data_IF_417042314534
#
_entry.id   IF_417042314534
#
_cell.length_a   1.000
_cell.length_b   1.000
_cell.length_c   1.000
_cell.angle_alpha   90.00
_cell.angle_beta   90.00
_cell.angle_gamma   90.00
#
_symmetry.space_group_name_H-M   'P 1'
#
loop_
_entity.id
_entity.type
_entity.pdbx_description
1 polymer ?
#
# COMPACT_ATOMS: atom_id res chain seq x y z
N UNK A 1 12.18 39.81 9.22
CA UNK A 1 11.91 41.28 9.06
C UNK A 1 10.46 41.40 8.23
N UNK A 2 9.70 41.56 8.84
CA UNK A 2 8.56 42.01 8.37
C UNK A 2 8.38 43.36 8.23
N UNK A 3 7.93 43.42 7.02
CA UNK A 3 7.12 45.03 6.08
C UNK A 3 6.22 44.50 5.64
N UNK A 4 5.18 45.26 6.37
CA UNK A 4 4.00 45.75 6.05
C UNK A 4 4.13 47.32 5.40
N UNK A 5 3.18 46.90 4.26
CA UNK A 5 2.71 48.79 4.06
C UNK A 5 1.49 48.79 3.38
N UNK A 6 0.64 49.00 4.77
CA UNK A 6 -1.02 49.84 3.86
C UNK A 6 -0.46 50.99 3.75
N UNK A 7 -1.16 51.95 2.65
CA UNK A 7 -1.54 53.02 2.79
C UNK A 7 -1.43 53.63 1.49
N UNK A 8 -2.30 54.98 0.90
CA UNK A 8 -3.44 55.70 1.69
C UNK A 8 -4.45 55.56 0.35
N UNK A 9 -5.91 55.92 0.02
CA UNK A 9 -6.88 56.97 0.84
C UNK A 9 -6.33 58.27 -0.58
N UNK A 10 -7.37 58.68 -1.12
CA UNK A 10 -8.48 59.08 -0.67
C UNK A 10 -9.23 59.72 -2.16
N UNK A 11 -10.44 60.13 -2.15
CA UNK A 11 -11.19 60.58 -3.41
C UNK A 11 -11.83 61.65 -3.78
N UNK A 12 -12.12 62.14 -4.63
CA UNK A 12 -12.64 63.72 -5.12
C UNK A 12 -14.10 63.16 -6.05
N UNK A 13 -15.38 63.27 -5.38
CA UNK A 13 -16.27 64.33 -6.09
C UNK A 13 -16.81 63.96 -7.43
N UNK A 14 -17.82 63.42 -7.58
CA UNK A 14 -19.46 63.74 -8.26
C UNK A 14 -19.70 65.16 -9.32
N UNK A 15 -20.25 64.44 -10.24
CA UNK A 15 -21.70 65.29 -10.80
C UNK A 15 -22.48 64.53 -11.70
N UNK A 16 -23.69 64.64 -11.17
CA UNK A 16 -24.92 63.53 -12.09
C UNK A 16 -25.15 64.19 -13.47
N UNK A 17 -25.86 63.52 -14.31
CA UNK A 17 -26.96 63.49 -15.60
C UNK A 17 -27.14 62.40 -16.23
N UNK A 18 -28.16 62.08 -16.04
CA UNK A 18 -29.30 61.24 -16.64
C UNK A 18 -28.99 60.94 -18.09
N UNK A 19 -28.83 59.85 -18.41
CA UNK A 19 -29.74 58.82 -19.70
C UNK A 19 -29.85 57.78 -19.53
N UNK A 20 -31.59 57.46 -19.86
CA UNK A 20 -31.99 56.34 -19.48
C UNK A 20 -31.32 55.73 -21.11
N UNK A 21 -30.50 54.14 -20.97
CA UNK A 21 -30.79 53.11 -21.52
C UNK A 21 -30.02 51.53 -20.77
N UNK A 22 -30.88 50.52 -20.74
CA UNK A 22 -30.82 49.69 -20.42
C UNK A 22 -30.14 48.67 -21.49
N UNK A 23 -29.75 48.15 -22.24
CA UNK A 23 -29.58 46.66 -22.38
C UNK A 23 -28.36 45.59 -21.51
N UNK A 24 -28.88 44.36 -21.76
CA UNK A 24 -29.15 43.44 -20.98
C UNK A 24 -28.12 42.63 -20.20
N UNK A 25 -28.88 41.72 -18.89
CA UNK A 25 -27.89 41.37 -18.24
C UNK A 25 -27.63 40.33 -18.91
N UNK A 26 -26.12 38.99 -18.70
CA UNK A 26 -25.95 38.11 -20.08
C UNK A 26 -25.57 37.03 -18.76
N UNK A 27 -26.35 35.44 -18.54
CA UNK A 27 -26.11 34.70 -17.81
C UNK A 27 -25.99 33.78 -18.66
N UNK A 28 -25.09 34.01 -19.58
CA UNK A 28 -24.94 32.73 -20.86
C UNK A 28 -23.68 32.45 -21.04
N UNK A 29 -23.04 32.50 -20.07
CA UNK A 29 -21.65 31.98 -19.69
C UNK A 29 -20.85 31.36 -18.61
N UNK A 30 -22.09 31.49 -17.98
CA UNK A 30 -21.83 30.46 -16.26
C UNK A 30 -22.43 29.04 -17.08
N UNK A 31 -23.78 29.00 -17.65
CA UNK A 31 -25.03 27.51 -18.37
C UNK A 31 -23.84 27.07 -18.74
N UNK A 32 -23.28 27.47 -19.37
CA UNK A 32 -22.56 26.69 -20.66
C UNK A 32 -21.26 26.02 -19.93
N UNK A 33 -20.57 26.63 -18.63
CA UNK A 33 -19.48 25.82 -18.19
C UNK A 33 -20.44 24.47 -17.18
N UNK A 34 -21.11 24.82 -16.57
CA UNK A 34 -21.77 24.06 -15.78
C UNK A 34 -22.41 22.91 -16.42
N UNK A 35 -23.08 23.00 -17.63
CA UNK A 35 -23.55 21.45 -18.60
C UNK A 35 -22.18 20.90 -19.10
N UNK A 36 -21.00 21.93 -19.33
CA UNK A 36 -20.08 20.83 -19.60
C UNK A 36 -19.33 20.17 -18.73
N UNK A 37 -19.47 20.74 -17.38
CA UNK A 37 -18.71 19.64 -16.06
C UNK A 37 -19.88 18.50 -15.90
N UNK A 38 -20.42 19.10 -15.71
CA UNK A 38 -21.90 17.95 -16.13
C UNK A 38 -22.11 16.79 -16.89
N UNK A 39 -21.42 17.13 -17.77
CA UNK A 39 -21.43 16.30 -19.10
C UNK A 39 -20.05 15.51 -18.53
N UNK A 40 -18.89 15.95 -18.68
CA UNK A 40 -17.54 15.40 -17.70
C UNK A 40 -17.84 14.20 -16.59
N UNK A 41 -18.53 14.92 -15.93
CA UNK A 41 -19.15 14.33 -14.30
C UNK A 41 -19.92 12.63 -14.75
N UNK A 42 -20.51 12.64 -15.63
CA UNK A 42 -21.75 12.20 -15.89
C UNK A 42 -20.36 10.48 -17.02
N UNK A 43 -19.35 11.32 -17.84
CA UNK A 43 -18.76 10.11 -18.25
C UNK A 43 -17.47 9.81 -17.61
N UNK A 44 -16.96 10.39 -16.65
CA UNK A 44 -16.11 10.17 -15.44
C UNK A 44 -16.80 8.90 -14.71
N UNK A 45 -18.40 9.03 -14.15
CA UNK A 45 -18.84 8.12 -13.65
C UNK A 45 -19.02 6.91 -14.10
N UNK A 46 -19.19 7.22 -15.76
CA UNK A 46 -20.04 5.92 -16.61
C UNK A 46 -18.71 5.44 -16.46
N UNK A 47 -17.38 5.97 -16.76
CA UNK A 47 -16.34 5.36 -16.61
C UNK A 47 -15.86 4.75 -15.62
N UNK A 48 -16.02 4.85 -14.33
CA UNK A 48 -15.94 4.58 -13.04
C UNK A 48 -16.89 3.16 -12.62
N UNK A 49 -17.83 3.13 -13.55
CA UNK A 49 -19.25 2.08 -12.93
C UNK A 49 -18.16 0.77 -14.02
N UNK A 50 -17.91 1.16 -15.46
CA UNK A 50 -17.34 0.29 -16.39
C UNK A 50 -16.22 0.14 -15.87
N UNK A 51 -15.33 0.14 -15.03
CA UNK A 51 -13.95 -0.13 -14.61
C UNK A 51 -14.15 -0.97 -12.97
N UNK A 52 -15.62 -1.07 -12.82
CA UNK A 52 -16.18 -1.31 -11.73
C UNK A 52 -16.70 -2.79 -11.75
N UNK A 53 -16.92 -2.94 -13.17
CA UNK A 53 -17.05 -4.59 -13.67
C UNK A 53 -15.70 -5.27 -14.06
N UNK A 54 -14.65 -4.79 -13.85
CA UNK A 54 -13.49 -5.48 -14.21
C UNK A 54 -12.96 -5.52 -13.27
N UNK A 55 -11.67 -6.14 -13.14
CA UNK A 55 -10.88 -7.02 -12.24
C UNK A 55 -10.22 -6.18 -11.47
N UNK A 56 -10.33 -4.92 -11.99
CA UNK A 56 -9.62 -3.56 -11.50
C UNK A 56 -10.29 -2.89 -10.42
N UNK A 57 -11.46 -3.27 -10.18
CA UNK A 57 -12.43 -2.61 -8.67
C UNK A 57 -11.80 -2.06 -7.51
N UNK A 58 -10.62 -3.48 -7.82
CA UNK A 58 -9.72 -2.96 -6.21
C UNK A 58 -8.42 -2.11 -5.95
N UNK A 59 -8.29 -1.33 -7.29
CA UNK A 59 -7.75 -0.12 -7.32
C UNK A 59 -8.60 1.34 -6.97
N UNK A 60 -9.75 0.80 -7.26
CA UNK A 60 -10.98 2.00 -6.91
C UNK A 60 -11.56 2.13 -6.10
N UNK A 61 -11.39 1.09 -5.03
CA UNK A 61 -11.40 1.34 -3.63
C UNK A 61 -10.83 1.64 -2.76
N UNK A 62 -11.21 2.60 -1.61
CA UNK A 62 -9.93 2.76 -0.80
C UNK A 62 -9.60 1.71 0.28
N UNK A 63 -9.93 0.81 0.57
CA UNK A 63 -9.54 -0.73 0.88
C UNK A 63 -7.91 -1.13 0.40
N UNK A 64 -7.50 -0.88 1.49
CA UNK A 64 -5.74 -1.61 1.19
C UNK A 64 -5.64 -2.87 0.48
N UNK A 65 -4.55 -2.81 -0.43
CA UNK A 65 -4.26 -4.19 -1.13
C UNK A 65 -4.19 -5.39 -0.12
N UNK A 66 -4.66 -6.73 -0.96
CA UNK A 66 -5.02 -7.52 0.00
C UNK A 66 -4.31 -8.66 -0.81
N UNK A 67 -3.47 -9.62 -0.31
CA UNK A 67 -2.56 -10.37 -0.90
C UNK A 67 -3.20 -11.52 -1.90
N UNK A 68 -4.56 -11.55 -1.65
CA UNK A 68 -5.45 -12.50 -2.24
C UNK A 68 -6.27 -11.81 -4.01
N UNK A 69 -5.60 -10.52 -3.99
CA UNK A 69 -5.68 -9.91 -5.36
C UNK A 69 -4.89 -10.82 -6.33
N UNK A 70 -5.30 -11.42 -7.15
CA UNK A 70 -5.09 -11.69 -8.66
C UNK A 70 -4.07 -10.76 -9.59
N UNK A 71 -3.05 -10.85 -9.84
CA UNK A 71 -2.45 -10.01 -10.65
C UNK A 71 -2.90 -10.54 -12.18
N UNK A 72 -3.25 -9.70 -12.84
CA UNK A 72 -3.47 -10.10 -14.37
C UNK A 72 -1.96 -10.37 -15.18
N UNK A 73 -1.80 -12.00 -15.35
CA UNK A 73 -0.60 -12.36 -15.78
C UNK A 73 -0.32 -11.30 -17.48
N UNK A 74 0.92 -11.24 -17.63
CA UNK A 74 1.10 -10.62 -18.65
C UNK A 74 1.46 -11.57 -19.96
N UNK A 75 0.31 -11.41 -20.51
CA UNK A 75 0.34 -12.34 -22.17
C UNK A 75 1.63 -11.62 -22.81
N UNK A 76 2.83 -12.07 -23.16
CA UNK A 76 3.72 -11.80 -24.04
C UNK A 76 3.82 -12.78 -24.74
N UNK A 77 3.47 -11.80 -25.96
CA UNK A 77 3.24 -12.96 -27.24
C UNK A 77 4.81 -12.58 -27.43
N UNK A 78 5.54 -13.66 -28.31
CA UNK A 78 7.01 -13.48 -29.25
C UNK A 78 6.60 -13.15 -30.04
N UNK A 79 7.92 -12.23 -30.16
CA UNK A 79 7.96 -11.11 -31.41
C UNK A 79 8.20 -12.73 -32.76
N UNK A 80 7.22 -12.82 -33.57
CA UNK A 80 7.62 -13.60 -34.54
C UNK A 80 8.91 -12.70 -35.40
N UNK A 81 10.05 -12.99 -35.87
CA UNK A 81 10.87 -13.04 -36.63
C UNK A 81 10.21 -13.16 -37.90
N UNK A 82 10.01 -12.05 -38.54
CA UNK A 82 9.59 -11.92 -39.93
C UNK A 82 10.77 -11.91 -40.73
N UNK A 83 11.74 -12.74 -40.80
CA UNK A 83 12.81 -12.67 -42.13
C UNK A 83 12.44 -12.04 -43.00
N UNK A 84 13.13 -10.56 -43.10
CA UNK A 84 13.54 -9.18 -44.56
C UNK A 84 14.13 -10.74 -45.30
N UNK A 85 13.78 -10.63 -46.52
CA UNK A 85 14.84 -11.21 -47.29
C UNK A 85 15.58 -10.49 -47.92
N UNK A 86 16.59 -10.81 -47.48
CA UNK A 86 18.10 -10.28 -47.16
C UNK A 86 18.75 -9.76 -48.56
N UNK A 87 18.32 -9.84 -50.08
CA UNK A 87 18.60 -9.48 -50.85
C UNK A 87 18.00 -8.47 -51.33
N UNK A 88 16.90 -7.77 -51.06
CA UNK A 88 15.93 -6.80 -51.43
C UNK A 88 17.32 -5.31 -51.84
N UNK A 89 18.48 -5.33 -50.51
CA UNK A 89 18.91 -3.87 -49.97
C UNK A 89 20.34 -4.00 -51.05
N UNK A 90 20.33 -5.17 -51.73
CA UNK A 90 21.72 -5.79 -52.47
C UNK A 90 21.11 -5.25 -54.27
N UNK A 91 20.52 -4.90 -54.35
CA UNK A 91 20.34 -4.19 -55.41
C UNK A 91 20.70 -3.43 -55.99
N UNK A 92 21.60 -3.40 -56.84
CA UNK A 92 22.34 -1.65 -57.64
C UNK A 92 20.97 -0.86 -58.54
N UNK A 93 20.48 -0.09 -57.90
CA UNK A 93 19.70 0.68 -58.59
C UNK A 93 20.07 1.40 -60.00
N UNK A 94 19.16 1.39 -60.83
CA UNK A 94 19.48 2.04 -62.18
C UNK A 94 18.71 3.19 -62.70
N UNK A 95 17.38 3.65 -62.04
CA UNK A 95 17.14 4.68 -62.27
C UNK A 95 17.10 5.70 -60.72
N UNK A 96 16.64 6.50 -60.83
CA UNK A 96 16.42 7.82 -60.29
C UNK A 96 14.87 7.47 -59.17
N UNK A 97 14.10 6.95 -59.60
CA UNK A 97 12.96 6.07 -58.66
C UNK A 97 13.18 5.12 -57.62
N UNK A 98 14.22 4.65 -58.23
CA UNK A 98 14.83 2.89 -57.55
C UNK A 98 15.30 3.44 -56.33
N UNK A 99 16.80 4.80 -56.35
CA UNK A 99 17.37 5.09 -55.81
C UNK A 99 16.50 5.61 -54.38
N UNK A 100 15.13 6.28 -54.27
CA UNK A 100 14.14 6.75 -53.83
C UNK A 100 13.20 6.00 -53.42
N UNK A 101 13.16 5.03 -53.94
CA UNK A 101 12.75 3.81 -53.16
C UNK A 101 13.29 3.11 -52.53
N UNK A 102 14.64 2.26 -52.35
CA UNK A 102 15.81 1.72 -51.69
C UNK A 102 15.90 2.80 -50.38
N UNK A 103 15.72 3.94 -50.94
CA UNK A 103 16.43 5.37 -49.44
C UNK A 103 14.94 5.01 -48.62
N UNK A 104 13.77 5.35 -49.04
CA UNK A 104 11.96 5.20 -48.71
C UNK A 104 12.31 3.47 -48.01
N UNK A 105 12.86 2.75 -48.37
CA UNK A 105 12.75 1.37 -47.40
C UNK A 105 13.32 1.23 -46.21
N UNK A 106 15.20 1.36 -46.46
CA UNK A 106 16.43 1.49 -45.48
C UNK A 106 15.51 2.24 -43.99
N UNK A 107 15.01 3.97 -44.53
CA UNK A 107 14.59 4.46 -43.62
C UNK A 107 13.15 3.58 -42.68
N UNK A 108 12.06 3.11 -43.44
CA UNK A 108 11.16 2.11 -42.96
C UNK A 108 12.15 1.16 -41.92
N UNK A 109 12.66 0.55 -42.52
CA UNK A 109 13.21 -0.96 -41.75
C UNK A 109 14.25 -0.22 -40.58
N UNK A 110 15.18 0.87 -40.66
CA UNK A 110 15.26 1.37 -39.32
C UNK A 110 14.41 1.69 -38.42
N UNK A 111 13.35 2.38 -38.87
CA UNK A 111 12.53 2.60 -38.04
C UNK A 111 11.43 1.58 -37.29
N UNK A 112 11.36 0.38 -38.26
CA UNK A 112 10.94 -0.71 -37.53
C UNK A 112 11.84 -1.48 -36.52
N UNK A 113 13.10 -1.53 -37.03
CA UNK A 113 14.18 -2.11 -35.94
C UNK A 113 14.08 -1.39 -34.24
N UNK A 114 13.72 0.03 -34.83
CA UNK A 114 13.43 0.94 -33.45
C UNK A 114 12.55 0.37 -32.59
N UNK A 115 11.16 0.26 -33.40
CA UNK A 115 10.28 -0.24 -32.79
C UNK A 115 10.34 -1.69 -32.06
N UNK A 116 10.91 -2.59 -32.85
CA UNK A 116 11.09 -4.04 -32.23
C UNK A 116 12.11 -3.59 -30.79
N UNK A 117 13.09 -2.65 -30.86
CA UNK A 117 13.85 -3.14 -29.73
C UNK A 117 12.67 -2.20 -28.37
N UNK A 118 12.07 -1.58 -28.77
CA UNK A 118 11.40 -0.76 -28.14
C UNK A 118 10.17 -1.73 -27.36
N UNK A 119 9.63 -2.16 -28.63
CA UNK A 119 9.08 -3.59 -27.77
C UNK A 119 9.38 -4.64 -27.20
N UNK A 120 10.95 -5.27 -27.15
CA UNK A 120 11.62 -5.89 -26.31
C UNK A 120 11.70 -5.48 -25.08
N UNK A 121 12.29 -4.25 -25.27
CA UNK A 121 12.18 -3.48 -23.84
C UNK A 121 11.10 -3.41 -23.02
N UNK A 122 9.77 -3.17 -23.71
CA UNK A 122 8.55 -2.63 -22.62
C UNK A 122 8.23 -4.45 -22.30
N UNK A 123 8.26 -5.72 -23.30
CA UNK A 123 8.20 -6.78 -22.51
C UNK A 123 8.76 -7.19 -21.72
N UNK A 124 10.28 -7.05 -21.65
CA UNK A 124 11.36 -7.03 -20.47
C UNK A 124 11.13 -6.46 -19.47
N UNK A 125 10.30 -5.31 -19.70
CA UNK A 125 10.29 -4.11 -18.01
C UNK A 125 8.41 -4.55 -17.50
N UNK A 126 7.89 -5.43 -18.47
CA UNK A 126 6.44 -6.07 -18.06
C UNK A 126 6.51 -7.53 -16.91
N UNK A 127 8.06 -8.28 -17.34
CA UNK A 127 8.21 -9.56 -16.67
C UNK A 127 8.65 -9.02 -15.73
N UNK A 128 9.57 -8.08 -15.59
CA UNK A 128 10.35 -7.69 -14.56
C UNK A 128 8.63 -7.34 -13.37
N UNK A 129 8.45 -6.17 -13.99
CA UNK A 129 7.44 -5.69 -12.74
C UNK A 129 6.10 -7.29 -12.25
N UNK A 130 6.33 -7.62 -13.19
CA UNK A 130 5.46 -9.08 -12.77
C UNK A 130 5.95 -9.71 -11.71
N UNK A 131 7.40 -9.90 -11.96
CA UNK A 131 8.26 -10.58 -10.93
C UNK A 131 8.33 -10.09 -9.32
N UNK A 132 8.48 -8.72 -9.62
CA UNK A 132 8.63 -7.63 -8.58
C UNK A 132 7.34 -7.57 -7.70
N UNK A 133 5.97 -7.73 -8.14
CA UNK A 133 4.82 -7.67 -7.58
C UNK A 133 4.21 -9.00 -7.05
N UNK A 134 4.74 -9.65 -7.79
CA UNK A 134 4.59 -11.30 -7.19
C UNK A 134 5.96 -11.68 -5.56
N UNK A 135 6.91 -11.10 -5.32
CA UNK A 135 7.40 -10.91 -4.25
C UNK A 135 6.93 -10.27 -3.35
N UNK A 136 6.57 -8.69 -4.24
CA UNK A 136 5.40 -7.97 -2.62
C UNK A 136 4.28 -8.68 -2.11
N UNK A 137 3.38 -9.39 -3.06
CA UNK A 137 2.34 -10.54 -2.91
C UNK A 137 2.46 -11.44 -2.23
N UNK A 138 3.45 -11.94 -1.80
CA UNK A 138 4.19 -13.12 -1.26
C UNK A 138 4.60 -12.38 0.42
N UNK A 139 4.92 -11.38 0.66
CA UNK A 139 5.84 -10.32 1.65
C UNK A 139 4.26 -9.97 2.13
N UNK A 140 2.84 -9.58 1.61
CA UNK A 140 1.86 -8.99 1.84
C UNK A 140 1.33 -10.23 2.79
N UNK A 141 1.38 -10.90 1.86
CA UNK A 141 -0.02 -12.78 2.52
C UNK A 141 0.79 -12.89 3.77
N UNK A 142 2.32 -13.07 3.87
CA UNK A 142 3.07 -13.28 5.37
C UNK A 142 2.71 -11.70 6.64
N UNK A 143 2.77 -11.37 6.05
CA UNK A 143 2.59 -10.35 7.44
C UNK A 143 0.39 -10.13 7.63
N UNK A 144 -0.33 -10.55 6.92
CA UNK A 144 -1.67 -10.96 6.84
C UNK A 144 -1.31 -11.98 7.69
N UNK A 145 -0.91 -12.76 7.55
CA UNK A 145 -1.10 -14.46 8.14
C UNK A 145 -0.71 -14.18 9.71
N UNK A 146 0.83 -13.56 9.68
CA UNK A 146 1.65 -13.18 10.95
C UNK A 146 0.25 -11.87 11.99
N UNK A 147 -0.33 -11.17 11.42
CA UNK A 147 -1.18 -10.43 11.94
C UNK A 147 -3.07 -11.68 11.76
N UNK A 148 -3.01 -12.39 11.39
CA UNK A 148 -4.38 -13.12 11.58
C UNK A 148 -4.16 -13.83 12.84
N UNK A 149 -2.87 -14.58 13.09
CA UNK A 149 -2.30 -15.60 14.08
C UNK A 149 -1.23 -14.76 14.98
N UNK A 150 -1.24 -13.65 15.62
CA UNK A 150 -0.23 -13.04 16.41
C UNK A 150 0.21 -14.30 17.90
N UNK A 151 1.31 -14.73 17.55
CA UNK A 151 1.97 -15.71 18.69
C UNK A 151 1.54 -17.54 18.41
N UNK A 152 0.98 -17.88 16.81
CA UNK A 152 1.57 -19.08 16.63
C UNK A 152 3.24 -18.92 16.32
N UNK A 153 3.88 -20.10 17.09
CA UNK A 153 5.31 -20.48 17.30
C UNK A 153 5.60 -20.09 15.42
N UNK A 154 6.62 -19.48 15.50
CA UNK A 154 6.98 -18.99 13.86
C UNK A 154 7.20 -19.64 12.77
N UNK A 155 7.32 -19.63 12.06
CA UNK A 155 7.37 -20.20 10.58
C UNK A 155 8.76 -20.29 10.52
N UNK A 156 9.15 -22.02 10.00
CA UNK A 156 10.66 -22.53 9.67
C UNK A 156 11.60 -21.56 8.90
N UNK A 157 10.27 -20.95 7.85
CA UNK A 157 10.85 -19.71 6.85
C UNK A 157 10.16 -18.65 6.81
N UNK A 158 10.76 -17.79 7.77
CA UNK A 158 10.25 -16.60 8.18
C UNK A 158 10.01 -15.19 6.71
N UNK A 159 11.25 -15.86 4.98
CA UNK A 159 10.97 -15.10 4.33
C UNK A 159 10.11 -15.16 3.03
N UNK A 160 9.32 -16.17 3.53
CA UNK A 160 7.89 -16.43 2.54
C UNK A 160 8.84 -16.80 1.02
N UNK A 161 9.95 -17.06 0.61
CA UNK A 161 10.31 -17.44 -0.53
C UNK A 161 10.62 -19.17 -0.49
N UNK A 162 10.09 -19.87 -1.72
CA UNK A 162 10.07 -21.06 -2.37
C UNK A 162 11.66 -21.82 -1.90
N UNK A 163 11.94 -22.51 -1.25
CA UNK A 163 13.03 -23.27 -0.72
C UNK A 163 12.90 -25.08 -1.06
N UNK A 164 14.01 -25.66 -1.67
CA UNK A 164 14.42 -26.59 -1.79
C UNK A 164 14.25 -27.68 -0.56
N UNK A 165 12.62 -28.40 -0.45
CA UNK A 165 12.55 -29.49 0.94
C UNK A 165 13.33 -30.57 1.22
N UNK A 166 14.25 -30.71 0.31
CA UNK A 166 15.13 -31.69 -0.13
C UNK A 166 16.98 -31.33 0.01
N UNK A 167 17.18 -30.23 0.39
CA UNK A 167 18.35 -29.89 0.35
C UNK A 167 18.68 -30.34 2.18
N UNK A 168 20.03 -30.58 1.97
CA UNK A 168 20.70 -30.38 3.80
C UNK A 168 20.37 -29.49 4.82
N UNK A 169 20.08 -28.19 4.25
CA UNK A 169 19.80 -26.71 4.79
C UNK A 169 18.61 -26.83 5.35
N UNK A 170 17.59 -27.25 3.98
CA UNK A 170 16.61 -27.43 5.20
C UNK A 170 15.76 -28.33 6.17
N UNK A 171 16.70 -29.42 6.04
CA UNK A 171 16.67 -30.43 7.41
C UNK A 171 17.07 -29.62 8.51
N UNK A 172 18.47 -29.05 8.57
CA UNK A 172 19.23 -28.80 9.32
C UNK A 172 17.87 -27.37 10.48
N UNK A 173 17.80 -26.73 9.54
CA UNK A 173 16.80 -25.77 9.65
C UNK A 173 15.26 -26.16 10.84
N UNK A 174 14.85 -27.31 9.97
CA UNK A 174 14.33 -28.09 10.67
C UNK A 174 13.96 -28.43 12.29
N UNK A 175 15.75 -29.00 12.26
CA UNK A 175 15.92 -29.56 13.90
C UNK A 175 16.20 -28.74 14.46
N UNK A 176 16.62 -27.51 14.35
CA UNK A 176 16.82 -26.34 14.69
C UNK A 176 15.55 -25.58 15.39
N UNK A 177 14.26 -25.70 14.49
CA UNK A 177 13.26 -24.82 14.98
C UNK A 177 12.48 -26.23 15.85
N UNK A 178 12.53 -27.37 15.63
CA UNK A 178 11.80 -28.48 16.64
C UNK A 178 12.61 -28.13 17.65
N UNK A 179 14.18 -28.01 17.64
CA UNK A 179 14.36 -28.03 19.40
C UNK A 179 14.15 -26.51 19.87
N UNK A 180 14.18 -25.44 19.34
CA UNK A 180 13.76 -24.46 19.80
C UNK A 180 12.06 -24.20 20.22
N UNK A 181 11.09 -24.56 19.57
CA UNK A 181 9.77 -25.10 20.08
C UNK A 181 9.84 -26.07 21.18
N UNK A 182 10.83 -26.88 21.56
CA UNK A 182 10.50 -27.54 22.82
C UNK A 182 11.10 -26.61 24.24
N UNK A 183 12.09 -26.30 23.60
CA UNK A 183 12.92 -24.66 24.48
C UNK A 183 12.04 -24.01 24.94
N UNK A 184 11.06 -23.45 24.43
CA UNK A 184 9.80 -22.85 24.13
C UNK A 184 8.86 -22.84 25.00
N UNK A 185 8.06 -24.01 24.75
CA UNK A 185 7.56 -25.25 25.72
C UNK A 185 7.52 -25.41 27.01
N UNK A 186 8.96 -25.66 27.25
CA UNK A 186 9.38 -25.98 28.73
C UNK A 186 9.58 -24.50 29.36
N UNK A 187 10.06 -23.30 28.96
CA UNK A 187 10.09 -22.28 29.07
C UNK A 187 8.93 -21.76 29.83
N UNK A 188 7.32 -21.97 29.10
CA UNK A 188 6.47 -21.22 29.21
C UNK A 188 5.81 -22.01 30.47
N UNK A 189 6.20 -23.30 30.75
CA UNK A 189 5.18 -24.13 31.70
C UNK A 189 6.35 -23.96 32.81
N UNK A 190 7.68 -23.68 32.81
CA UNK A 190 8.34 -22.65 34.26
C UNK A 190 8.07 -21.66 34.71
N UNK A 191 7.65 -20.82 33.69
CA UNK A 191 6.91 -19.16 33.71
C UNK A 191 5.25 -19.19 34.42
N UNK A 192 4.39 -20.52 33.85
CA UNK A 192 3.26 -20.78 34.37
C UNK A 192 3.12 -20.88 35.69
N UNK A 193 4.33 -22.05 36.15
CA UNK A 193 4.57 -22.53 37.41
C UNK A 193 5.23 -21.67 38.44
N UNK A 194 5.80 -20.63 38.35
CA UNK A 194 6.10 -19.30 39.09
C UNK A 194 5.33 -18.47 39.25
N UNK A 195 4.62 -18.18 38.14
CA UNK A 195 3.38 -17.34 38.28
C UNK A 195 2.30 -17.90 39.65
N UNK A 196 1.98 -19.40 39.44
CA UNK A 196 1.23 -20.11 39.79
C UNK A 196 1.28 -20.02 41.74
N UNK A 197 2.93 -20.20 41.99
CA UNK A 197 3.57 -20.19 43.51
C UNK A 197 3.60 -18.35 43.53
N UNK A 198 3.74 -17.19 42.88
CA UNK A 198 3.62 -16.16 43.26
C UNK A 198 2.36 -15.73 43.42
N UNK A 199 1.46 -16.65 42.81
CA UNK A 199 -0.53 -15.84 42.84
C UNK A 199 -0.29 -16.48 44.16
N UNK A 200 0.20 -17.69 44.94
CA UNK A 200 -0.58 -18.46 46.24
C UNK A 200 0.11 -17.60 47.01
N UNK A 201 1.19 -17.64 47.11
CA UNK A 201 2.16 -16.38 48.18
C UNK A 201 1.25 -15.15 48.57
N UNK A 202 0.86 -14.48 47.38
CA UNK A 202 0.51 -13.41 47.75
C UNK A 202 -0.92 -13.59 47.97
N UNK A 203 -2.15 -14.43 47.83
CA UNK A 203 -2.96 -14.23 48.27
C UNK A 203 -3.08 -14.97 49.57
N UNK A 204 -1.85 -15.90 50.10
CA UNK A 204 -1.74 -16.07 51.62
C UNK A 204 -1.39 -14.51 52.19
N UNK A 205 -0.68 -13.75 51.77
CA UNK A 205 -0.33 -12.31 52.30
C UNK A 205 -1.46 -11.41 52.49
N UNK A 206 -1.97 -11.16 51.38
CA UNK A 206 -3.44 -10.97 51.38
C UNK A 206 -4.30 -11.57 52.88
N UNK A 207 -4.33 -12.67 52.94
CA UNK A 207 -4.98 -13.42 54.19
C UNK A 207 -4.85 -12.54 55.51
N UNK A 208 -2.96 -12.90 55.55
CA UNK A 208 -2.89 -11.95 56.59
C UNK A 208 -2.68 -10.73 57.31
N UNK A 209 -2.35 -9.90 56.23
CA UNK A 209 -2.80 -8.69 55.85
C UNK A 209 -3.62 -8.22 56.68
N UNK A 210 -5.29 -9.28 56.12
CA UNK A 210 -6.34 -8.83 56.81
C UNK A 210 -6.83 -8.94 57.48
N UNK A 211 -6.08 -10.23 58.73
CA UNK A 211 -6.12 -10.24 60.25
C UNK A 211 -5.42 -8.95 60.65
N UNK A 212 -4.14 -8.54 60.37
CA UNK A 212 -3.40 -7.98 61.19
C UNK A 212 -3.75 -6.66 61.44
N UNK A 213 -4.83 -5.96 60.11
CA UNK A 213 -6.04 -5.15 59.55
C UNK A 213 -6.86 -5.34 60.86
N UNK A 214 -7.27 -5.86 60.75
CA UNK A 214 -8.52 -6.29 62.03
C UNK A 214 -7.94 -6.08 63.61
N UNK A 215 -6.98 -6.70 63.73
CA UNK A 215 -6.29 -6.76 65.14
C UNK A 215 -5.88 -5.29 65.24
N UNK A 216 -4.77 -4.78 64.91
CA UNK A 216 -5.00 -3.31 64.76
C UNK A 216 -5.96 -2.87 64.67
N UNK A 217 -7.32 -2.51 64.36
CA UNK A 217 -8.46 -1.37 64.42
C UNK A 217 -9.00 -2.23 65.99
N UNK A 218 -8.90 -3.30 66.33
CA UNK A 218 -9.14 -3.50 67.73
C UNK A 218 -7.99 -3.25 68.82
N UNK A 219 -7.30 -2.87 68.49
CA UNK A 219 -5.96 -2.36 69.55
C UNK A 219 -6.18 -0.70 69.67
N UNK A 220 -6.51 -0.29 68.01
CA UNK A 220 -6.38 1.28 68.23
C UNK A 220 -7.92 2.02 68.59
N UNK A 221 -8.67 0.82 68.81
CA UNK A 221 -10.37 1.33 69.90
C UNK A 221 -9.88 1.15 71.09
N UNK A 222 -9.37 -0.12 71.76
CA UNK A 222 -8.88 0.35 73.02
C UNK A 222 -8.30 1.12 73.70
N UNK A 223 -7.22 1.74 72.44
CA UNK A 223 -6.19 2.41 72.94
C UNK A 223 -6.80 3.70 73.15
N UNK A 224 -7.99 3.95 72.00
CA UNK A 224 -8.91 5.33 72.13
C UNK A 224 -9.95 5.26 73.20
N UNK A 225 -10.47 4.33 73.58
CA UNK A 225 -10.74 3.78 74.78
C UNK A 225 -10.56 4.27 75.62
N UNK A 226 -9.06 3.76 76.42
CA UNK A 226 -8.36 3.53 77.33
C UNK A 226 -8.30 5.42 77.96
N UNK A 227 -7.29 5.88 76.26
CA UNK A 227 -7.31 7.36 76.13
C UNK A 227 -8.40 8.38 76.96
N UNK A 228 -9.29 7.78 76.12
CA UNK A 228 -10.74 8.75 77.10
C UNK A 228 -11.09 9.01 78.38
N UNK A 229 -10.97 7.23 78.97
CA UNK A 229 -10.54 6.95 80.44
C UNK A 229 -9.47 7.99 81.19
N UNK A 230 -8.22 8.36 80.77
CA UNK A 230 -7.00 9.56 81.33
C UNK A 230 -7.41 10.37 81.25
N UNK A 231 -8.64 11.01 80.68
CA UNK A 231 -8.52 12.80 80.42
C UNK A 231 -9.97 12.79 81.18
#
# INVERSE_FOLDING_TARGET
LSIKEDTHLTPIEENPDKSDSTPPSTPTRDIANVATRDSLQTRISEAITKLSTTEITNLLTDKPLSSSLKMPAAVVEPIQALETSPNLLAIEPNTKNEVLLLGALREAEERCEAYKQRVITLQAQTVLNEAYCNKLHFQLAFQEEKKKNPGAPGKLVEDGLPRLLSGDEFYEKVVEFTKWQKEKEVQKETRQAEREELKAANDEWKKNEAKRKVENAARREHFHAAKTTWQ
#
